data_IF_121848647853
#
_entry.id   IF_121848647853
#
_cell.length_a   1.000
_cell.length_b   1.000
_cell.length_c   1.000
_cell.angle_alpha   90.00
_cell.angle_beta   90.00
_cell.angle_gamma   90.00
#
_symmetry.space_group_name_H-M   'P 1'
#
loop_
_entity.id
_entity.type
_entity.pdbx_description
1 polymer ?
#
# COMPACT_ATOMS: atom_id res chain seq x y z
N UNK A 1 -8.79 17.12 13.50
CA UNK A 1 -8.14 16.96 14.34
C UNK A 1 -6.94 16.08 13.28
N UNK A 2 -5.64 16.76 14.09
CA UNK A 2 -4.22 16.03 13.40
C UNK A 2 -3.64 14.75 14.47
N UNK A 3 -4.55 13.78 13.94
CA UNK A 3 -4.28 12.61 14.64
C UNK A 3 -2.71 12.41 14.50
N UNK A 4 -2.02 12.14 15.49
CA UNK A 4 -0.40 11.92 15.21
C UNK A 4 -0.22 10.29 14.43
N UNK A 5 -0.31 10.29 13.21
CA UNK A 5 0.15 9.54 12.44
C UNK A 5 0.96 8.39 12.33
N UNK A 6 0.59 7.28 12.92
CA UNK A 6 1.55 6.35 13.69
C UNK A 6 2.77 6.15 13.31
N UNK A 7 4.04 6.67 13.59
CA UNK A 7 5.31 5.70 13.11
C UNK A 7 5.41 4.68 12.99
N UNK A 8 5.33 3.34 11.80
CA UNK A 8 5.40 2.49 12.17
C UNK A 8 6.92 2.49 11.76
N UNK A 9 7.51 0.96 12.57
CA UNK A 9 9.34 -0.01 12.53
C UNK A 9 8.68 -0.58 10.49
N UNK A 10 9.80 -0.99 10.17
CA UNK A 10 9.68 -1.51 8.85
C UNK A 10 8.59 -3.14 9.30
N UNK A 11 8.99 -3.76 9.53
CA UNK A 11 8.30 -4.90 10.61
C UNK A 11 6.90 -5.24 10.48
N UNK A 12 7.02 -3.81 11.40
CA UNK A 12 5.56 -3.34 11.68
C UNK A 12 4.47 -3.16 10.21
N UNK A 13 5.46 -2.08 9.41
CA UNK A 13 4.96 -1.88 8.34
C UNK A 13 4.65 -3.23 7.26
N UNK A 14 6.17 -4.11 7.15
CA UNK A 14 5.72 -5.35 6.60
C UNK A 14 4.54 -6.27 7.53
N UNK A 15 4.34 -6.22 8.24
CA UNK A 15 3.20 -7.16 8.86
C UNK A 15 1.51 -6.48 8.46
N UNK A 16 1.51 -5.05 8.48
CA UNK A 16 0.06 -4.37 8.41
C UNK A 16 0.06 -4.56 6.91
N UNK A 17 0.93 -4.68 6.23
CA UNK A 17 0.66 -4.95 4.28
C UNK A 17 0.63 -6.57 4.17
N UNK A 18 0.71 -7.31 4.99
CA UNK A 18 0.85 -8.94 4.77
C UNK A 18 1.83 -9.04 3.66
N UNK A 19 2.91 -8.31 3.54
CA UNK A 19 4.29 -8.77 2.98
C UNK A 19 5.03 -8.96 4.08
N UNK A 20 6.48 -8.93 2.93
CA UNK A 20 8.04 -9.28 3.43
C UNK A 20 8.71 -7.97 3.91
N UNK A 21 9.64 -7.88 4.50
CA UNK A 21 10.48 -7.10 5.55
C UNK A 21 11.26 -6.31 3.92
N UNK A 22 12.04 -7.22 2.92
CA UNK A 22 12.31 -7.19 1.86
C UNK A 22 11.44 -6.57 0.80
N UNK A 23 10.36 -6.30 0.83
CA UNK A 23 9.40 -5.53 0.03
C UNK A 23 9.42 -4.32 0.38
N UNK A 24 9.26 -4.20 1.68
CA UNK A 24 9.21 -2.59 2.24
C UNK A 24 10.49 -2.06 2.05
N UNK A 25 11.43 -2.74 2.20
CA UNK A 25 13.07 -1.92 2.21
C UNK A 25 12.96 -1.50 1.08
N UNK A 26 12.62 -2.37 -0.51
CA UNK A 26 12.41 -2.26 -1.50
C UNK A 26 11.39 -1.08 -2.24
N UNK A 27 10.42 -0.95 -1.09
CA UNK A 27 10.08 0.79 -1.39
C UNK A 27 10.59 1.63 -0.91
N UNK A 28 11.29 1.41 0.00
CA UNK A 28 12.36 2.73 0.85
C UNK A 28 13.61 2.99 -0.62
N UNK A 29 13.85 1.91 -1.08
CA UNK A 29 15.19 2.23 -1.98
C UNK A 29 14.94 2.71 -3.10
N UNK A 30 13.71 2.38 -3.72
CA UNK A 30 13.48 2.63 -4.93
C UNK A 30 12.20 4.01 -4.93
N UNK A 31 12.03 4.93 -3.59
CA UNK A 31 11.68 5.88 -3.06
C UNK A 31 10.16 5.62 -3.69
N UNK A 32 9.34 4.57 -3.44
CA UNK A 32 8.03 4.28 -3.76
C UNK A 32 6.96 5.14 -2.62
N UNK A 33 7.65 4.77 -1.44
CA UNK A 33 6.60 5.31 -0.37
C UNK A 33 7.88 6.32 0.29
N UNK A 34 6.67 7.24 0.93
CA UNK A 34 7.60 8.77 2.04
C UNK A 34 7.64 7.59 3.15
N UNK A 35 8.69 8.40 3.86
CA UNK A 35 9.46 7.73 5.12
C UNK A 35 9.99 8.92 6.13
N UNK A 36 10.43 8.31 6.80
CA UNK A 36 10.88 9.64 8.63
C UNK A 36 12.47 8.82 8.30
N UNK A 37 13.14 9.74 8.03
CA UNK A 37 14.73 9.18 8.51
C UNK A 37 15.22 10.01 10.12
N UNK A 38 15.34 8.59 11.13
CA UNK A 38 15.56 9.03 12.33
C UNK A 38 16.57 8.37 12.26
N UNK A 39 17.76 9.00 12.10
CA UNK A 39 19.45 8.52 11.72
C UNK A 39 19.60 6.96 10.84
N UNK A 40 20.35 6.55 12.56
CA UNK A 40 19.49 4.43 11.31
C UNK A 40 18.60 4.13 11.39
N UNK A 41 17.24 4.48 12.18
CA UNK A 41 16.20 4.01 12.18
C UNK A 41 15.02 4.56 11.20
N UNK A 42 14.30 3.69 10.26
CA UNK A 42 13.20 4.05 9.76
C UNK A 42 12.53 3.96 9.92
N UNK A 43 10.88 5.53 9.97
CA UNK A 43 10.03 5.23 9.98
C UNK A 43 8.98 5.66 9.17
N UNK A 44 7.80 4.99 9.03
CA UNK A 44 7.02 4.46 7.73
C UNK A 44 5.15 5.21 8.68
N UNK A 45 5.01 6.45 8.49
CA UNK A 45 3.64 6.74 8.60
C UNK A 45 2.36 5.34 7.90
N UNK A 46 1.73 5.59 9.10
CA UNK A 46 0.22 4.77 8.88
C UNK A 46 -0.26 4.96 7.42
N UNK A 47 -0.43 6.39 7.08
CA UNK A 47 -1.40 6.76 6.71
C UNK A 47 -0.21 6.44 4.98
N UNK A 48 0.73 6.59 4.78
CA UNK A 48 1.71 6.50 3.78
C UNK A 48 1.05 4.97 3.19
N UNK A 49 1.30 4.00 3.93
CA UNK A 49 0.81 2.67 3.65
C UNK A 49 -0.53 2.88 2.80
N UNK A 50 -1.13 2.96 3.66
CA UNK A 50 -3.09 3.49 3.31
C UNK A 50 -3.40 4.01 1.71
N UNK A 51 -2.39 5.16 1.31
CA UNK A 51 -2.48 5.85 0.30
C UNK A 51 -1.94 5.08 -0.66
N UNK A 52 -0.36 4.34 -0.17
CA UNK A 52 -0.03 3.44 -1.35
C UNK A 52 -0.90 2.49 -1.72
N UNK A 53 -2.07 1.79 -1.27
CA UNK A 53 -2.49 0.68 -1.16
C UNK A 53 -3.58 1.10 -1.80
N UNK A 54 -4.53 2.65 -1.71
CA UNK A 54 -5.73 2.91 -2.22
C UNK A 54 -4.96 3.27 -3.89
N UNK A 55 -3.47 3.98 -4.54
CA UNK A 55 -2.65 4.32 -5.15
C UNK A 55 -3.01 2.90 -6.22
N UNK A 56 -2.77 1.83 -5.30
CA UNK A 56 -2.54 0.53 -6.11
C UNK A 56 -3.48 -0.42 -6.22
N UNK A 57 -4.68 -0.30 -5.84
CA UNK A 57 -6.02 -1.27 -5.87
C UNK A 57 -6.16 -0.79 -7.18
N UNK A 58 -6.31 -1.77 -7.75
CA UNK A 58 -7.31 -1.86 -9.65
C UNK A 58 -8.24 -2.70 -9.06
N UNK A 59 -9.24 -1.69 -9.10
CA UNK A 59 -10.69 -2.01 -9.79
C UNK A 59 -10.63 -3.00 -10.50
N UNK A 60 -11.74 -4.16 -9.86
CA UNK A 60 -11.95 -5.25 -10.54
C UNK A 60 -12.84 -4.82 -12.12
N UNK A 61 -12.50 -5.19 -13.28
CA UNK A 61 -13.13 -5.19 -14.28
C UNK A 61 -14.64 -5.84 -14.48
N UNK A 62 -15.90 -5.04 -14.21
CA UNK A 62 -16.93 -5.35 -14.27
C UNK A 62 -17.42 -5.85 -15.72
N UNK A 63 -16.94 -7.12 -15.86
CA UNK A 63 -17.46 -8.03 -17.25
C UNK A 63 -18.85 -7.80 -17.29
N UNK A 64 -19.12 -6.62 -18.01
CA UNK A 64 -20.45 -7.31 -18.93
C UNK A 64 -20.80 -8.08 -20.25
N UNK A 65 -20.77 -9.02 -19.56
CA UNK A 65 -20.92 -10.14 -19.66
C UNK A 65 -22.32 -10.09 -19.87
N UNK A 66 -22.23 -9.90 -21.73
CA UNK A 66 -22.67 -10.34 -22.96
C UNK A 66 -24.21 -10.49 -23.00
N UNK A 67 -25.26 -9.44 -23.34
CA UNK A 67 -26.28 -9.63 -24.00
C UNK A 67 -26.37 -10.21 -25.12
N UNK A 68 -25.51 -11.72 -24.75
CA UNK A 68 -26.33 -12.98 -26.27
C UNK A 68 -27.10 -12.86 -26.38
N UNK A 69 -28.19 -12.42 -27.17
CA UNK A 69 -29.09 -12.80 -27.65
C UNK A 69 -29.54 -14.25 -27.77
N UNK A 70 -30.54 -14.46 -27.16
CA UNK A 70 -31.59 -15.48 -27.43
C UNK A 70 -31.25 -15.52 -29.13
N UNK A 71 -30.94 -16.66 -30.01
CA UNK A 71 -31.31 -16.45 -31.13
C UNK A 71 -32.62 -17.25 -31.43
N UNK A 72 -33.54 -17.21 -31.94
CA UNK A 72 -34.95 -17.44 -31.88
C UNK A 72 -34.72 -19.23 -32.87
#
# INVERSE_FOLDING_TARGET
>A
MTTADRLLTVDEAAERLGTGVRFIRRLITERRIRYVKLGKHVRIAESVLTAYVEERTVEPVRSMRSRYGRAA
#
